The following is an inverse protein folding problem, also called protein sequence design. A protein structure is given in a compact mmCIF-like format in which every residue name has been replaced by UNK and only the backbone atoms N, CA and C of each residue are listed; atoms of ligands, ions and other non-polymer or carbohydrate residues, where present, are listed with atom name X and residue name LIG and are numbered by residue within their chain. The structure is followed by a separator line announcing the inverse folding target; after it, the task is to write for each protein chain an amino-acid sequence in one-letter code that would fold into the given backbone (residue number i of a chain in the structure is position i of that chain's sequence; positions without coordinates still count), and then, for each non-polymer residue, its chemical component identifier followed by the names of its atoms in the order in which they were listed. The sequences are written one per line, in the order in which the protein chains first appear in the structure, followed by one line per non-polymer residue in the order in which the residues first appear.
data_IF_627222792962
#
_entry.id   IF_627222792962
#
_cell.length_a   1.000
_cell.length_b   1.000
_cell.length_c   1.000
_cell.angle_alpha   90.00
_cell.angle_beta   90.00
_cell.angle_gamma   90.00
#
_symmetry.space_group_name_H-M   'P 1'
#
loop_
_entity.id
_entity.type
_entity.pdbx_description
1 polymer ?
#
# COMPACT_ATOMS: atom_id res chain seq x y z
N UNK A 1 7.23 -15.73 31.88
CA UNK A 1 6.91 -13.92 31.77
C UNK A 1 6.10 -13.61 32.12
N UNK A 2 5.79 -13.26 33.25
CA UNK A 2 4.28 -12.57 33.65
C UNK A 2 3.15 -11.91 32.95
N UNK A 3 2.04 -12.80 33.06
CA UNK A 3 0.77 -12.27 32.26
C UNK A 3 0.15 -10.99 32.42
N UNK A 4 0.39 -10.29 33.69
CA UNK A 4 0.18 -8.68 33.70
C UNK A 4 0.98 -8.10 32.60
N UNK A 5 2.12 -8.03 32.06
CA UNK A 5 3.35 -7.54 31.08
C UNK A 5 2.59 -7.15 29.95
N UNK A 6 1.70 -9.02 29.44
CA UNK A 6 0.98 -8.81 28.35
C UNK A 6 -0.04 -8.03 27.88
N UNK A 7 -1.30 -8.39 29.24
CA UNK A 7 -2.48 -7.62 29.54
C UNK A 7 -2.03 -5.65 29.43
N UNK A 8 -0.99 -5.23 29.60
CA UNK A 8 -0.53 -4.01 29.74
C UNK A 8 -0.25 -4.04 28.36
N UNK A 9 0.87 -4.80 27.34
CA UNK A 9 1.13 -4.51 26.12
C UNK A 9 0.04 -4.31 25.24
N UNK A 10 -1.13 -5.64 25.65
CA UNK A 10 -2.51 -5.34 24.95
C UNK A 10 -2.97 -4.38 25.05
N UNK A 11 -3.15 -3.62 25.98
CA UNK A 11 -3.72 -2.75 26.08
C UNK A 11 -3.25 -1.14 25.77
N UNK A 12 -2.15 -1.23 25.66
CA UNK A 12 -1.39 0.05 24.48
C UNK A 12 -1.53 -0.21 23.16
N UNK A 13 -1.48 -1.23 23.28
CA UNK A 13 -1.74 -1.46 21.61
C UNK A 13 -3.49 -1.62 20.99
N UNK A 14 -4.26 -1.87 21.93
CA UNK A 14 -5.65 -1.69 21.35
C UNK A 14 -5.85 -0.68 20.88
N UNK A 15 -5.30 0.41 21.50
CA UNK A 15 -6.24 1.92 20.85
C UNK A 15 -5.68 1.96 19.52
N UNK A 16 -4.51 2.14 19.04
CA UNK A 16 -4.43 2.51 17.71
C UNK A 16 -4.52 1.17 17.01
N UNK A 17 -4.68 0.09 17.08
CA UNK A 17 -4.72 -1.13 16.52
C UNK A 17 -6.95 -1.21 16.41
N UNK A 18 -7.06 -0.91 16.96
CA UNK A 18 -8.75 -0.85 16.85
C UNK A 18 -9.32 0.39 16.13
N UNK A 19 -8.35 1.76 16.12
CA UNK A 19 -8.34 2.64 15.09
C UNK A 19 -8.29 2.62 13.89
N UNK A 20 -7.31 2.04 13.84
CA UNK A 20 -6.64 1.84 12.23
C UNK A 20 -7.64 0.84 11.65
N UNK A 21 -8.15 -0.06 12.57
CA UNK A 21 -9.32 -1.35 11.53
C UNK A 21 -10.27 -0.79 11.11
N UNK A 22 -10.49 0.27 12.15
CA UNK A 22 -11.92 1.19 12.04
C UNK A 22 -11.84 2.00 10.73
N UNK A 23 -11.09 2.79 10.90
CA UNK A 23 -11.33 3.92 9.45
C UNK A 23 -10.15 3.56 8.83
N UNK A 24 -9.26 2.64 8.48
CA UNK A 24 -8.87 2.07 7.81
C UNK A 24 -9.70 0.58 7.05
N UNK A 25 -10.26 -0.45 7.73
CA UNK A 25 -10.45 -1.52 7.37
C UNK A 25 -11.70 -1.37 6.60
N UNK A 26 -12.52 -0.30 7.75
CA UNK A 26 -14.27 -0.21 7.13
C UNK A 26 -14.40 0.24 5.64
N UNK A 27 -14.23 1.16 5.66
CA UNK A 27 -13.78 1.84 3.97
C UNK A 27 -13.66 1.23 3.20
N UNK A 28 -12.26 0.55 3.41
CA UNK A 28 -12.45 -0.34 2.15
C UNK A 28 -13.23 -1.67 1.85
N UNK A 29 -13.57 -2.04 3.13
CA UNK A 29 -15.20 -3.57 2.69
C UNK A 29 -15.77 -2.66 2.65
N UNK A 30 -16.46 -1.56 2.88
CA UNK A 30 -17.46 -0.60 2.33
C UNK A 30 -17.52 -0.70 0.75
N UNK A 31 -16.13 -0.14 0.40
CA UNK A 31 -15.33 -0.30 -1.51
C UNK A 31 -15.56 -1.81 -1.93
N UNK A 32 -15.26 -2.39 -1.35
CA UNK A 32 -15.12 -4.09 -1.81
C UNK A 32 -17.05 -4.79 -2.00
N UNK A 33 -17.62 -4.14 -0.86
CA UNK A 33 -18.88 -4.54 -1.08
C UNK A 33 -19.47 -3.85 -2.44
N UNK A 34 -19.20 -2.54 -2.52
CA UNK A 34 -19.71 -1.74 -3.74
C UNK A 34 -19.37 -2.09 -4.77
N UNK A 35 -17.88 -3.10 -5.01
CA UNK A 35 -17.33 -3.43 -6.28
C UNK A 35 -18.43 -4.66 -6.58
N UNK A 36 -19.30 -5.03 -5.98
CA UNK A 36 -20.20 -6.41 -6.41
C UNK A 36 -21.59 -6.22 -6.72
N UNK A 37 -21.94 -4.56 -6.77
CA UNK A 37 -23.10 -3.56 -6.91
C UNK A 37 -22.94 -3.65 -8.49
N UNK A 38 -24.03 -3.52 -8.97
CA UNK A 38 -24.14 -3.12 -10.25
C UNK A 38 -24.42 -1.19 -10.59
N UNK A 39 -23.52 -0.95 -11.57
CA UNK A 39 -22.99 0.84 -11.11
C UNK A 39 -24.00 1.17 -12.15
N UNK A 40 -25.19 1.66 -11.68
CA UNK A 40 -26.06 2.04 -12.91
C UNK A 40 -25.94 3.79 -12.07
N UNK A 41 -25.49 4.71 -13.38
CA UNK A 41 -25.64 6.27 -12.66
C UNK A 41 -27.19 6.19 -13.03
N UNK A 42 -27.58 7.31 -12.05
CA UNK A 42 -26.78 7.84 -11.02
C UNK A 42 -26.35 7.30 -9.05
N UNK A 43 -26.80 5.79 -9.16
CA UNK A 43 -27.31 4.92 -8.32
C UNK A 43 -26.10 3.66 -8.25
N UNK A 44 -26.25 2.82 -6.65
CA UNK A 44 -25.23 1.30 -6.91
C UNK A 44 -26.75 0.88 -6.74
N UNK A 45 -27.03 -0.42 -7.44
CA UNK A 45 -28.18 -1.35 -7.24
C UNK A 45 -27.50 -2.24 -6.20
N UNK A 46 -27.96 -3.01 -5.10
CA UNK A 46 -27.24 -4.11 -4.33
C UNK A 46 -27.22 -5.48 -5.56
N UNK A 47 -26.61 -5.75 -5.74
CA UNK A 47 -26.86 -7.05 -6.92
C UNK A 47 -25.06 -7.78 -6.25
N UNK A 48 -25.36 -9.14 -6.47
CA UNK A 48 -24.07 -9.62 -6.27
C UNK A 48 -23.40 -10.44 -7.59
N UNK A 49 -23.07 -9.35 -8.12
CA UNK A 49 -22.23 -10.09 -9.54
C UNK A 49 -20.30 -9.50 -9.52
N UNK A 50 -19.99 -9.86 -10.98
CA UNK A 50 -18.70 -10.03 -11.18
C UNK A 50 -18.65 -9.13 -12.45
N UNK A 51 -19.49 -8.72 -13.20
CA UNK A 51 -19.57 -8.34 -14.23
C UNK A 51 -19.07 -6.46 -13.94
N UNK A 52 -18.46 -6.33 -12.93
CA UNK A 52 -17.90 -4.89 -12.87
C UNK A 52 -16.07 -5.31 -13.49
N UNK A 53 -15.86 -6.42 -12.64
CA UNK A 53 -14.47 -7.13 -12.76
C UNK A 53 -13.92 -7.70 -14.35
N UNK A 54 -15.17 -7.99 -14.90
CA UNK A 54 -15.50 -8.62 -16.54
C UNK A 54 -15.43 -7.18 -17.25
N UNK A 55 -15.47 -6.06 -17.23
CA UNK A 55 -15.33 -5.04 -17.74
C UNK A 55 -13.92 -4.71 -17.59
N UNK A 56 -13.28 -4.80 -16.31
CA UNK A 56 -12.02 -4.19 -16.25
C UNK A 56 -11.21 -5.31 -17.40
N UNK A 57 -11.34 -6.17 -17.71
CA UNK A 57 -10.83 -7.06 -18.67
C UNK A 57 -10.67 -7.06 -20.11
N UNK A 58 -12.49 -6.69 -20.38
CA UNK A 58 -12.75 -7.12 -21.54
C UNK A 58 -12.16 -5.34 -22.25
N UNK A 59 -12.40 -4.45 -21.21
CA UNK A 59 -12.73 -2.67 -22.03
C UNK A 59 -10.96 -2.70 -22.01
N UNK A 60 -10.83 -2.70 -23.29
CA UNK A 60 -8.78 -2.08 -23.57
C UNK A 60 -8.79 -0.68 -22.96
N UNK A 61 -9.78 0.11 -22.89
CA UNK A 61 -8.83 0.96 -22.53
C UNK A 61 -8.52 1.44 -20.71
N UNK A 62 -9.45 0.41 -19.91
CA UNK A 62 -9.35 0.24 -18.51
C UNK A 62 -7.76 -0.76 -18.54
N UNK A 63 -7.68 -1.85 -19.35
CA UNK A 63 -6.81 -2.53 -19.64
C UNK A 63 -5.45 -1.72 -19.85
N UNK A 64 -5.98 -1.05 -21.17
CA UNK A 64 -4.55 -0.11 -21.31
C UNK A 64 -3.44 1.08 -20.00
N UNK A 65 -4.95 1.91 -19.12
CA UNK A 65 -4.61 2.46 -17.96
C UNK A 65 -4.23 1.20 -16.94
N UNK A 66 -4.54 0.30 -16.44
CA UNK A 66 -3.47 -0.49 -15.64
C UNK A 66 -2.34 -1.33 -16.10
N UNK A 67 -2.01 -1.06 -17.49
CA UNK A 67 -0.56 -1.57 -17.72
C UNK A 67 0.38 -0.32 -17.60
N UNK A 68 -0.22 0.52 -18.06
CA UNK A 68 0.25 1.92 -18.12
C UNK A 68 1.12 2.48 -16.79
N UNK A 69 -0.22 2.28 -15.87
CA UNK A 69 0.52 2.38 -14.50
C UNK A 69 1.32 1.99 -13.61
N UNK A 70 0.85 0.44 -13.89
CA UNK A 70 2.62 -0.87 -13.47
C UNK A 70 3.47 -0.59 -14.30
N UNK A 71 3.51 -0.18 -15.63
CA UNK A 71 5.01 -0.20 -16.10
C UNK A 71 5.87 1.19 -15.40
N UNK A 72 4.90 1.91 -15.08
CA UNK A 72 5.57 3.37 -15.11
C UNK A 72 5.85 3.10 -13.33
N UNK A 73 5.08 2.38 -12.12
CA UNK A 73 5.45 1.72 -10.95
C UNK A 73 6.94 0.92 -10.96
N UNK A 74 6.36 -0.10 -12.09
CA UNK A 74 7.67 -1.00 -12.14
C UNK A 74 9.18 0.03 -12.65
N UNK A 75 8.84 0.25 -13.43
CA UNK A 75 10.39 1.50 -13.81
C UNK A 75 10.61 1.96 -12.69
N UNK A 76 9.70 2.85 -12.32
CA UNK A 76 10.63 3.72 -10.91
C UNK A 76 11.06 3.29 -10.25
N UNK A 77 10.44 2.12 -9.25
CA UNK A 77 10.99 1.15 -8.03
C UNK A 77 12.39 0.57 -8.77
N UNK A 78 12.57 0.30 -10.16
CA UNK A 78 13.49 -0.39 -10.26
C UNK A 78 14.79 0.92 -10.68
N UNK A 79 14.37 1.55 -11.52
CA UNK A 79 15.25 2.79 -11.29
C UNK A 79 15.50 3.39 -9.94
N UNK A 80 14.56 3.41 -9.09
CA UNK A 80 14.90 3.84 -7.60
C UNK A 80 16.05 3.11 -7.07
N UNK A 81 15.76 1.44 -7.01
CA UNK A 81 16.28 0.52 -6.52
C UNK A 81 18.03 0.79 -7.39
N UNK A 82 18.23 0.73 -8.62
CA UNK A 82 19.29 0.68 -9.28
C UNK A 82 20.72 2.28 -8.90
N UNK A 83 19.24 3.07 -8.54
CA UNK A 83 20.08 4.38 -7.69
C UNK A 83 20.45 4.04 -6.05
N UNK A 84 19.34 3.87 -5.28
CA UNK A 84 19.56 3.73 -4.03
C UNK A 84 20.65 3.00 -3.77
N UNK A 85 20.67 1.34 -4.25
CA UNK A 85 21.76 0.25 -3.87
C UNK A 85 23.17 0.91 -3.91
N UNK A 86 23.97 1.28 -5.45
CA UNK A 86 24.96 1.64 -5.50
C UNK A 86 25.35 2.62 -4.59
N UNK A 87 24.76 4.11 -4.12
CA UNK A 87 25.22 4.87 -3.05
C UNK A 87 24.23 4.28 -1.97
N UNK A 88 23.73 3.54 -1.54
CA UNK A 88 24.00 3.09 0.28
C UNK A 88 25.03 1.87 0.51
N UNK A 89 25.91 1.28 -0.42
CA UNK A 89 26.96 0.33 -0.30
C UNK A 89 27.80 1.49 -0.51
N UNK A 90 27.99 2.44 -1.55
CA UNK A 90 28.89 3.68 -0.96
C UNK A 90 29.36 4.07 0.24
N UNK A 91 28.04 4.52 0.88
CA UNK A 91 28.23 5.08 2.21
C UNK A 91 28.31 4.23 3.53
N UNK A 92 27.78 2.67 3.06
CA UNK A 92 28.38 1.92 4.17
C UNK A 92 29.38 1.51 4.05
N UNK A 93 30.40 1.51 2.72
CA UNK A 93 31.48 0.43 2.69
C UNK A 93 32.99 1.34 2.43
N UNK A 94 32.54 2.35 1.62
CA UNK A 94 33.53 3.54 1.43
C UNK A 94 33.50 4.56 2.17
N UNK A 95 32.65 4.76 2.71
CA UNK A 95 32.62 6.22 3.69
C UNK A 95 33.44 5.94 4.96
N UNK A 96 34.74 6.37 5.57
CA UNK A 96 35.12 6.08 6.91
C UNK A 96 35.03 7.71 7.45
N UNK A 97 35.36 8.27 7.08
CA UNK A 97 35.21 9.46 7.89
C UNK A 97 32.93 10.00 8.78
N UNK A 98 33.65 9.56 10.02
CA UNK A 98 31.81 9.61 10.60
C UNK A 98 31.39 11.35 10.65
N UNK A 99 32.05 12.31 9.99
CA UNK A 99 31.26 13.55 9.80
C UNK A 99 30.55 13.61 8.84
N UNK A 100 31.16 12.61 7.79
CA UNK A 100 30.61 12.74 6.27
C UNK A 100 29.38 11.78 6.24
N UNK A 101 29.63 10.85 7.15
CA UNK A 101 28.77 10.10 7.13
C UNK A 101 27.20 10.56 7.42
N UNK A 102 27.34 11.18 9.24
CA UNK A 102 26.22 12.07 9.54
C UNK A 102 25.62 13.14 8.77
N UNK A 103 26.56 14.01 7.89
CA UNK A 103 26.27 14.90 7.10
C UNK A 103 25.32 14.41 5.86
N UNK A 104 25.48 12.98 5.57
CA UNK A 104 24.61 12.22 4.64
C UNK A 104 23.37 11.58 4.83
N UNK A 105 23.32 11.47 6.78
CA UNK A 105 22.49 11.06 7.15
C UNK A 105 21.07 11.66 7.46
N UNK A 106 21.45 13.63 7.84
CA UNK A 106 20.81 14.53 7.81
C UNK A 106 19.95 15.04 6.10
#
# INVERSE_FOLDING_TARGET
MSAARRLRRFAVLSPPLIWTVVFMFVPYTILLVYSFWEAQYPTFVPAFQFGNYLQLVQDPQYLSVLLRTLKIAGLVSLCALLLAFPYAYFLVFKVRRPGVRLALYM
#
